data_IF_188954840721
#
_entry.id   IF_188954840721
#
_cell.length_a   1.000
_cell.length_b   1.000
_cell.length_c   1.000
_cell.angle_alpha   90.00
_cell.angle_beta   90.00
_cell.angle_gamma   90.00
#
_symmetry.space_group_name_H-M   'P 1'
#
loop_
_entity.id
_entity.type
_entity.pdbx_description
1 polymer ?
#
# COMPACT_ATOMS: atom_id res chain seq x y z
N UNK A 1 0.55 -32.68 -27.67
CA UNK A 1 -0.56 -31.46 -26.90
C UNK A 1 -0.37 -30.37 -26.87
N UNK A 2 -2.22 -30.29 -27.29
CA UNK A 2 -2.32 -28.65 -28.56
C UNK A 2 -2.12 -27.39 -27.17
N UNK A 3 -1.40 -26.60 -27.06
CA UNK A 3 -1.37 -25.73 -25.90
C UNK A 3 -2.55 -24.86 -26.10
N UNK A 4 -2.96 -24.01 -25.26
CA UNK A 4 -4.23 -23.21 -24.98
C UNK A 4 -3.88 -21.96 -24.58
N UNK A 5 -4.66 -21.47 -25.18
CA UNK A 5 -4.73 -20.01 -25.24
C UNK A 5 -4.69 -19.25 -23.29
N UNK A 6 -3.75 -18.34 -22.79
CA UNK A 6 -3.57 -18.19 -21.76
C UNK A 6 -4.85 -17.07 -21.66
N UNK A 7 -5.83 -16.74 -22.45
CA UNK A 7 -6.98 -15.70 -22.40
C UNK A 7 -8.24 -16.58 -22.59
N UNK A 8 -8.10 -17.07 -23.94
CA UNK A 8 -9.79 -17.52 -24.18
C UNK A 8 -9.74 -19.20 -23.69
N UNK A 9 -9.00 -19.89 -23.44
CA UNK A 9 -8.69 -21.30 -23.44
C UNK A 9 -8.81 -22.04 -24.84
N UNK A 10 -8.92 -21.11 -25.94
CA UNK A 10 -8.89 -22.11 -27.35
C UNK A 10 -7.76 -23.14 -27.09
N UNK A 11 -7.72 -23.85 -28.11
CA UNK A 11 -6.56 -24.51 -28.90
C UNK A 11 -5.81 -23.56 -29.46
N UNK A 12 -4.23 -23.69 -29.47
CA UNK A 12 -3.51 -22.84 -30.32
C UNK A 12 -2.90 -23.79 -31.43
N UNK A 13 -2.58 -23.45 -32.06
CA UNK A 13 -2.27 -24.03 -33.69
C UNK A 13 -0.79 -23.06 -34.39
N UNK A 14 -0.13 -23.66 -34.39
CA UNK A 14 1.46 -22.68 -34.68
C UNK A 14 2.69 -23.22 -33.89
N UNK A 15 2.91 -22.24 -33.68
CA UNK A 15 4.75 -22.32 -32.88
C UNK A 15 4.26 -22.87 -31.67
N UNK A 16 5.56 -23.72 -31.23
CA UNK A 16 5.60 -23.80 -29.59
C UNK A 16 5.59 -23.00 -28.97
N UNK A 17 6.40 -21.83 -28.88
CA UNK A 17 6.22 -20.59 -28.17
C UNK A 17 5.32 -20.17 -28.07
N UNK A 18 4.25 -20.08 -28.52
CA UNK A 18 2.54 -19.18 -29.15
C UNK A 18 1.66 -19.67 -27.54
N UNK A 19 1.46 -18.36 -26.66
CA UNK A 19 0.85 -18.45 -25.48
C UNK A 19 -0.53 -18.02 -25.74
N UNK A 20 -0.77 -17.34 -26.96
CA UNK A 20 -2.19 -17.11 -27.61
C UNK A 20 -2.60 -17.08 -28.71
N UNK A 21 -3.98 -17.23 -28.89
CA UNK A 21 -4.41 -17.74 -30.22
C UNK A 21 -4.53 -16.78 -31.14
N UNK A 22 -4.13 -15.34 -30.72
CA UNK A 22 -4.37 -13.84 -31.61
C UNK A 22 -3.50 -12.82 -30.91
N UNK A 23 -3.18 -12.03 -31.59
CA UNK A 23 -2.99 -10.47 -31.08
C UNK A 23 -4.11 -9.81 -29.86
N UNK A 24 -4.57 -9.85 -30.31
CA UNK A 24 -6.39 -9.97 -29.56
C UNK A 24 -6.11 -10.29 -28.10
N UNK A 25 -5.76 -11.78 -27.74
CA UNK A 25 -5.76 -12.10 -26.54
C UNK A 25 -4.88 -11.55 -26.07
N UNK A 26 -3.70 -11.71 -26.98
CA UNK A 26 -2.36 -10.92 -25.78
C UNK A 26 -2.72 -9.60 -25.24
N UNK A 27 -3.31 -9.22 -26.25
CA UNK A 27 -3.15 -7.75 -25.63
C UNK A 27 -4.45 -7.33 -24.50
N UNK A 28 -5.62 -8.02 -24.17
CA UNK A 28 -6.30 -8.13 -23.37
C UNK A 28 -6.02 -8.82 -22.13
N UNK A 29 -4.87 -9.85 -21.98
CA UNK A 29 -4.69 -10.39 -21.25
C UNK A 29 -3.35 -9.29 -20.24
N UNK A 30 -2.74 -8.99 -20.76
CA UNK A 30 -1.73 -7.76 -21.07
C UNK A 30 -2.43 -6.41 -19.91
N UNK A 31 -3.42 -6.35 -20.87
CA UNK A 31 -4.26 -5.11 -20.22
C UNK A 31 -4.95 -5.47 -18.67
N UNK A 32 -5.40 -6.75 -18.65
CA UNK A 32 -6.04 -7.01 -17.42
C UNK A 32 -4.85 -6.85 -16.14
N UNK A 33 -4.12 -7.86 -16.47
CA UNK A 33 -2.83 -7.84 -15.61
C UNK A 33 -2.40 -6.29 -14.95
N UNK A 34 -2.07 -5.45 -16.47
CA UNK A 34 -1.99 -4.06 -15.83
C UNK A 34 -3.01 -3.15 -14.89
N UNK A 35 -4.10 -3.46 -15.61
CA UNK A 35 -5.04 -2.89 -14.73
C UNK A 35 -4.98 -3.23 -13.17
N UNK A 36 -5.39 -4.58 -12.56
CA UNK A 36 -5.17 -5.17 -11.48
C UNK A 36 -4.01 -4.65 -10.52
N UNK A 37 -2.84 -4.66 -10.96
CA UNK A 37 -1.17 -3.66 -11.12
C UNK A 37 -1.77 -2.34 -10.01
N UNK A 38 -2.03 -2.07 -11.34
CA UNK A 38 -2.22 -0.39 -10.78
C UNK A 38 -3.48 0.00 -9.97
N UNK A 39 -4.40 -0.85 -9.89
CA UNK A 39 -5.68 -0.82 -8.91
C UNK A 39 -4.62 -1.18 -7.51
N UNK A 40 -4.15 -2.13 -7.10
CA UNK A 40 -3.21 -2.10 -6.04
C UNK A 40 -2.39 -0.71 -5.47
N UNK A 41 -1.76 -0.26 -6.88
CA UNK A 41 -1.12 1.04 -6.00
C UNK A 41 -1.72 1.98 -5.95
N UNK A 42 -2.79 2.04 -6.74
CA UNK A 42 -3.49 3.32 -6.70
C UNK A 42 -4.33 3.02 -4.64
N UNK A 43 -5.00 1.82 -4.47
CA UNK A 43 -5.13 1.90 -3.26
C UNK A 43 -4.65 2.07 -2.24
N UNK A 44 -3.07 1.46 -2.40
CA UNK A 44 -2.32 1.59 -1.35
C UNK A 44 -1.81 2.72 -1.21
N UNK A 45 -1.50 3.82 -2.00
CA UNK A 45 -1.29 5.19 -2.08
C UNK A 45 -2.56 6.13 -1.76
N UNK A 46 -3.80 5.46 -2.21
CA UNK A 46 -4.85 6.06 -1.55
C UNK A 46 -4.68 5.89 0.18
N UNK A 47 -4.81 4.83 0.38
CA UNK A 47 -4.74 4.85 1.90
C UNK A 47 -3.18 5.07 3.10
N UNK A 48 -1.89 5.52 2.12
CA UNK A 48 -1.16 6.26 2.64
C UNK A 48 -1.24 7.87 3.35
N UNK A 49 -1.45 8.23 2.39
CA UNK A 49 -2.06 9.51 2.01
C UNK A 49 -3.21 9.94 3.27
N UNK A 50 -4.26 8.99 3.15
CA UNK A 50 -5.29 9.35 4.41
C UNK A 50 -4.63 8.97 5.52
N UNK A 51 -3.57 8.08 5.94
CA UNK A 51 -3.32 7.98 6.79
C UNK A 51 -2.31 9.32 7.11
N UNK A 52 -1.71 9.47 6.15
CA UNK A 52 -0.56 11.26 6.73
C UNK A 52 -1.51 12.53 6.70
N UNK A 53 -2.66 12.14 6.30
CA UNK A 53 -3.93 13.46 6.34
C UNK A 53 -4.30 13.19 8.00
N UNK A 54 -4.44 11.98 8.20
CA UNK A 54 -4.93 12.04 9.71
C UNK A 54 -4.10 12.35 10.43
N UNK A 55 -2.71 11.94 10.39
CA UNK A 55 -1.84 12.13 11.37
C UNK A 55 -1.28 13.74 10.88
N UNK A 56 -1.04 14.30 9.95
CA UNK A 56 -1.16 15.71 10.21
C UNK A 56 -2.40 16.37 10.70
N UNK A 57 -3.42 15.80 10.50
CA UNK A 57 -4.76 16.90 11.17
C UNK A 57 -4.64 17.20 12.66
N UNK A 58 -4.13 15.49 13.55
CA UNK A 58 -4.21 15.45 14.59
C UNK A 58 -2.57 15.72 15.72
N UNK A 59 -1.83 16.12 14.53
CA UNK A 59 -0.12 16.35 15.42
C UNK A 59 -0.03 18.03 15.00
N UNK A 60 -0.77 18.74 14.35
CA UNK A 60 -0.50 20.63 14.14
C UNK A 60 0.94 20.71 14.68
N UNK A 61 1.06 20.91 16.06
CA UNK A 61 2.08 21.05 16.18
C UNK A 61 3.54 20.65 16.65
N UNK A 62 4.00 19.66 15.60
CA UNK A 62 4.63 18.48 15.54
C UNK A 62 5.12 17.39 16.74
N UNK A 63 4.17 17.52 17.63
CA UNK A 63 4.06 16.48 19.37
C UNK A 63 2.74 16.78 19.42
N UNK A 64 2.18 15.40 19.55
CA UNK A 64 0.67 15.03 20.21
C UNK A 64 0.98 14.06 20.86
N UNK A 65 -0.23 13.86 21.56
CA UNK A 65 -0.31 12.10 22.07
C UNK A 65 -1.72 11.76 21.62
N UNK A 66 -2.17 10.55 21.36
CA UNK A 66 -3.58 10.14 20.90
C UNK A 66 -3.83 8.71 20.97
N UNK A 67 -4.87 8.44 21.30
CA UNK A 67 -5.10 7.46 22.13
C UNK A 67 -5.38 6.57 21.02
N UNK A 68 -5.36 5.02 20.53
CA UNK A 68 -5.38 4.19 19.56
C UNK A 68 -6.90 4.21 19.36
N UNK A 69 -7.66 4.21 19.84
CA UNK A 69 -9.27 4.27 19.65
C UNK A 69 -9.56 5.73 18.87
N UNK A 70 -8.89 6.60 19.27
CA UNK A 70 -9.14 7.51 18.09
C UNK A 70 -8.82 7.69 16.93
N UNK A 71 -8.00 7.19 16.91
CA UNK A 71 -6.67 6.68 15.25
C UNK A 71 -7.62 5.84 14.41
N UNK A 72 -7.93 5.21 15.22
CA UNK A 72 -9.13 4.23 14.85
C UNK A 72 -10.21 4.79 14.24
N UNK A 73 -11.04 5.55 15.09
CA UNK A 73 -12.17 6.20 14.45
C UNK A 73 -11.89 7.03 13.60
N UNK A 74 -10.77 7.69 13.20
CA UNK A 74 -10.52 8.21 12.37
C UNK A 74 -10.12 7.51 11.07
N UNK A 75 -10.18 6.37 11.15
CA UNK A 75 -10.27 5.97 9.83
C UNK A 75 -8.64 5.28 9.75
N UNK A 76 -7.59 5.36 10.48
CA UNK A 76 -6.21 5.10 10.28
C UNK A 76 -5.88 3.90 9.90
N UNK A 77 -5.08 3.18 9.42
CA UNK A 77 -4.93 2.22 9.04
C UNK A 77 -3.44 1.59 9.39
N UNK A 78 -2.99 0.90 10.33
CA UNK A 78 -1.81 0.96 10.80
C UNK A 78 -1.29 0.02 10.37
N UNK A 79 -1.74 -0.53 9.11
CA UNK A 79 -1.22 -1.46 8.26
C UNK A 79 -0.14 -1.23 7.18
N UNK A 80 -0.52 0.29 7.04
CA UNK A 80 0.18 1.11 5.65
C UNK A 80 0.84 2.14 6.43
N UNK A 81 2.10 1.95 6.22
CA UNK A 81 2.91 3.50 6.76
C UNK A 81 4.37 3.37 5.13
N UNK A 82 5.46 4.43 5.42
CA UNK A 82 6.04 3.89 4.51
C UNK A 82 7.67 3.76 4.61
N UNK A 83 7.93 4.21 6.30
CA UNK A 83 9.27 3.67 6.78
C UNK A 83 8.62 3.45 8.22
N UNK A 84 10.11 2.88 8.72
CA UNK A 84 10.37 2.38 10.08
C UNK A 84 12.02 2.81 10.58
N UNK A 85 11.44 3.75 11.43
CA UNK A 85 13.07 4.15 12.42
C UNK A 85 13.28 3.71 13.51
N UNK A 86 14.61 2.58 14.17
CA UNK A 86 14.42 2.64 14.98
C UNK A 86 15.87 3.30 15.64
N UNK A 87 15.46 3.48 16.37
CA UNK A 87 16.72 4.27 17.90
C UNK A 87 17.74 3.24 18.07
N UNK A 88 18.74 4.13 18.88
CA UNK A 88 19.68 3.58 19.61
C UNK A 88 19.66 2.00 20.46
N UNK A 89 18.27 2.46 21.48
CA UNK A 89 17.97 2.67 22.53
C UNK A 89 16.73 0.90 22.09
N UNK A 90 16.37 0.95 20.86
CA UNK A 90 15.53 -0.20 20.64
C UNK A 90 14.24 0.13 20.46
N UNK A 91 14.00 1.72 20.32
CA UNK A 91 12.66 2.42 20.29
C UNK A 91 12.14 1.85 18.75
N UNK A 92 10.97 1.94 18.66
CA UNK A 92 10.82 1.88 16.65
C UNK A 92 9.27 2.31 16.22
N UNK A 93 10.41 3.79 15.32
CA UNK A 93 8.66 5.03 14.99
C UNK A 93 8.31 4.25 13.89
N UNK A 94 6.98 4.61 13.55
CA UNK A 94 6.55 3.90 12.16
C UNK A 94 6.38 5.05 11.70
N UNK A 95 6.36 5.79 10.33
CA UNK A 95 6.40 6.94 9.45
C UNK A 95 5.11 6.65 8.64
N UNK A 96 4.83 7.47 8.16
CA UNK A 96 3.98 8.23 7.05
C UNK A 96 4.17 9.05 6.47
N UNK A 97 4.79 9.15 5.73
CA UNK A 97 6.42 10.34 4.67
C UNK A 97 6.99 11.08 5.87
N UNK A 98 6.57 12.05 6.45
CA UNK A 98 7.28 12.91 7.26
C UNK A 98 6.35 13.03 9.09
N UNK A 99 5.10 11.92 8.63
CA UNK A 99 4.41 11.68 10.43
C UNK A 99 5.03 10.24 10.92
N UNK A 100 5.46 10.33 11.75
CA UNK A 100 5.57 9.06 12.80
C UNK A 100 4.86 9.44 13.84
N UNK A 101 4.54 7.79 14.20
CA UNK A 101 3.68 7.59 15.61
C UNK A 101 4.90 6.34 16.28
N UNK A 102 4.45 6.45 17.17
CA UNK A 102 5.11 5.20 18.48
C UNK A 102 4.19 4.90 19.48
N UNK A 103 4.07 3.57 19.64
CA UNK A 103 3.49 2.85 20.79
C UNK A 103 3.66 3.13 22.21
N UNK A 104 2.86 3.81 22.74
CA UNK A 104 3.21 3.99 24.25
C UNK A 104 2.49 3.18 25.22
N UNK A 105 2.91 3.30 26.51
CA UNK A 105 1.51 2.71 27.45
C UNK A 105 0.68 3.67 27.82
N UNK A 106 -0.85 2.41 27.76
CA UNK A 106 -2.06 2.78 27.90
C UNK A 106 -2.41 3.03 26.14
N UNK A 107 -2.74 2.24 25.67
CA UNK A 107 -3.05 2.45 24.15
C UNK A 107 -3.27 3.75 23.59
N UNK A 108 -1.84 4.51 23.85
CA UNK A 108 -1.36 5.53 23.31
C UNK A 108 -0.76 5.58 22.03
N UNK A 109 -0.67 6.92 21.46
CA UNK A 109 0.47 6.70 20.69
C UNK A 109 1.21 8.45 20.68
N UNK A 110 2.29 8.73 20.69
CA UNK A 110 3.38 9.92 20.83
C UNK A 110 3.53 9.84 19.42
N UNK A 111 3.02 10.96 18.57
CA UNK A 111 2.77 11.29 17.22
C UNK A 111 4.15 11.91 16.95
N UNK A 112 4.95 12.43 16.27
CA UNK A 112 6.15 13.17 15.89
C UNK A 112 6.40 13.32 14.50
N UNK A 113 6.68 14.90 14.25
CA UNK A 113 6.95 15.26 13.03
C UNK A 113 8.31 15.24 12.14
N UNK A 114 9.09 14.65 10.83
CA UNK A 114 10.11 14.67 10.69
C UNK A 114 10.19 15.87 10.01
N UNK A 115 11.37 16.60 10.28
CA UNK A 115 11.75 17.89 9.06
C UNK A 115 12.36 17.14 8.31
N UNK A 116 12.01 17.37 6.80
CA UNK A 116 12.57 17.04 6.02
C UNK A 116 13.86 18.04 5.18
#
# INVERSE_FOLDING_TARGET
>A
MAKQCLECGDPIVGRIDKKFCSDACRNAYNNNVNKDSKNLIRNTNNRLRKNHRILEAVNPDKKTTISRAKLIEKGFDFNYFTSIYTTKAGTVYYFVYDQGYLPIEGDYFALVKRES
#
